data_IF_122608896434
#
_entry.id   IF_122608896434
#
_cell.length_a   1.000
_cell.length_b   1.000
_cell.length_c   1.000
_cell.angle_alpha   90.00
_cell.angle_beta   90.00
_cell.angle_gamma   90.00
#
_symmetry.space_group_name_H-M   'P 1'
#
loop_
_entity.id
_entity.type
_entity.pdbx_description
1 polymer ?
#
# COMPACT_ATOMS: atom_id res chain seq x y z
N UNK A 1 1.18 -18.36 -49.26
CA UNK A 1 1.00 -18.96 -48.28
C UNK A 1 0.93 -18.40 -46.76
N UNK A 2 2.73 -17.87 -46.23
CA UNK A 2 3.01 -17.55 -45.13
C UNK A 2 2.73 -15.73 -44.51
N UNK A 3 2.05 -15.26 -45.76
CA UNK A 3 1.65 -14.17 -45.67
C UNK A 3 0.13 -13.36 -45.36
N UNK A 4 -0.57 -14.62 -45.25
CA UNK A 4 -1.94 -14.92 -44.96
C UNK A 4 -1.98 -15.22 -43.40
N UNK A 5 -0.98 -16.14 -42.82
CA UNK A 5 -1.26 -16.27 -41.41
C UNK A 5 -0.33 -15.30 -40.66
N UNK A 6 0.50 -14.32 -41.08
CA UNK A 6 0.50 -13.06 -40.66
C UNK A 6 -0.52 -12.49 -40.14
N UNK A 7 -1.15 -12.26 -41.03
CA UNK A 7 -2.40 -11.19 -40.91
C UNK A 7 -3.01 -11.45 -39.69
N UNK A 8 -3.45 -12.64 -39.58
CA UNK A 8 -4.83 -13.28 -38.76
C UNK A 8 -4.16 -13.43 -37.36
N UNK A 9 -2.67 -13.32 -37.16
CA UNK A 9 -2.11 -12.94 -36.25
C UNK A 9 -1.99 -11.64 -35.54
N UNK A 10 -1.85 -10.65 -36.10
CA UNK A 10 -1.92 -9.43 -36.05
C UNK A 10 -3.73 -8.80 -35.41
N UNK A 11 -4.52 -9.72 -35.99
CA UNK A 11 -5.77 -9.35 -36.38
C UNK A 11 -5.80 -9.57 -35.10
N UNK A 12 -5.81 -11.20 -34.37
CA UNK A 12 -5.80 -11.90 -33.00
C UNK A 12 -5.42 -10.96 -32.19
N UNK A 13 -3.96 -10.13 -32.51
CA UNK A 13 -3.73 -9.39 -31.10
C UNK A 13 -4.38 -8.06 -31.03
N UNK A 14 -4.94 -7.79 -31.86
CA UNK A 14 -5.44 -6.45 -31.72
C UNK A 14 -7.01 -6.56 -31.13
N UNK A 15 -7.28 -7.88 -31.68
CA UNK A 15 -8.94 -8.47 -30.66
C UNK A 15 -8.85 -9.11 -29.18
N UNK A 16 -7.68 -9.43 -28.86
CA UNK A 16 -7.29 -9.80 -27.65
C UNK A 16 -7.26 -8.34 -26.61
N UNK A 17 -6.63 -7.43 -27.09
CA UNK A 17 -6.82 -6.06 -26.33
C UNK A 17 -8.58 -5.36 -26.22
N UNK A 18 -9.09 -5.92 -26.62
CA UNK A 18 -10.63 -5.70 -26.43
C UNK A 18 -12.09 -5.93 -25.24
N UNK A 19 -11.43 -6.20 -24.38
CA UNK A 19 -11.98 -6.72 -23.06
C UNK A 19 -11.42 -5.59 -22.11
N UNK A 20 -10.68 -4.53 -22.40
CA UNK A 20 -10.34 -3.39 -21.19
C UNK A 20 -11.23 -2.33 -21.55
N UNK A 21 -12.69 -2.22 -21.45
CA UNK A 21 -13.24 -1.38 -21.02
C UNK A 21 -13.12 -0.98 -19.47
N UNK A 22 -12.91 0.08 -18.78
CA UNK A 22 -12.23 1.28 -19.47
C UNK A 22 -10.63 1.65 -18.26
N UNK A 23 -9.81 2.10 -18.52
CA UNK A 23 -8.58 2.88 -18.15
C UNK A 23 -9.23 4.23 -17.85
N UNK A 24 -8.82 4.62 -16.43
CA UNK A 24 -8.69 6.15 -16.35
C UNK A 24 -9.69 6.82 -17.36
N UNK A 25 -10.29 7.89 -17.72
CA UNK A 25 -10.39 8.59 -18.45
C UNK A 25 -9.23 9.42 -18.82
N UNK A 26 -8.75 10.03 -17.15
CA UNK A 26 -7.03 10.72 -17.46
C UNK A 26 -7.81 12.59 -16.83
N UNK A 27 -9.43 12.62 -16.43
CA UNK A 27 -9.99 13.91 -16.00
C UNK A 27 -9.80 13.30 -15.02
N UNK A 28 -9.39 13.75 -13.97
CA UNK A 28 -9.39 13.41 -12.51
C UNK A 28 -10.81 13.46 -11.50
N UNK A 29 -11.70 14.69 -12.05
CA UNK A 29 -12.76 14.70 -11.91
C UNK A 29 -13.99 13.97 -12.51
N UNK A 30 -14.01 13.76 -13.73
CA UNK A 30 -14.78 12.18 -14.16
C UNK A 30 -14.65 11.44 -13.63
N UNK A 31 -13.19 10.73 -13.27
CA UNK A 31 -12.93 9.57 -12.72
C UNK A 31 -13.36 9.47 -11.46
N UNK A 32 -13.28 10.75 -10.25
CA UNK A 32 -13.59 10.77 -8.64
C UNK A 32 -15.48 10.39 -8.92
N UNK A 33 -16.11 11.35 -10.08
CA UNK A 33 -17.76 11.36 -10.24
C UNK A 33 -17.75 9.61 -10.34
N UNK A 34 -16.81 8.91 -11.46
CA UNK A 34 -17.09 7.49 -11.68
C UNK A 34 -17.08 6.75 -10.52
N UNK A 35 -15.73 6.81 -9.75
CA UNK A 35 -15.29 5.66 -8.59
C UNK A 35 -16.56 6.05 -7.16
N UNK A 36 -17.80 7.56 -7.27
CA UNK A 36 -18.61 7.91 -6.75
C UNK A 36 -20.05 7.10 -6.38
N UNK A 37 -20.30 7.29 -7.72
CA UNK A 37 -21.50 6.72 -8.34
C UNK A 37 -22.51 5.11 -7.89
N UNK A 38 -23.19 5.30 -7.15
CA UNK A 38 -23.60 4.51 -6.49
C UNK A 38 -24.00 3.24 -7.48
N UNK A 39 -24.98 3.81 -8.93
CA UNK A 39 -25.59 3.36 -9.53
C UNK A 39 -24.76 2.26 -10.56
N UNK A 40 -23.26 2.84 -10.82
CA UNK A 40 -22.27 1.79 -11.91
C UNK A 40 -21.67 1.38 -10.58
N UNK A 41 -20.98 1.66 -9.41
CA UNK A 41 -20.23 0.77 -8.08
C UNK A 41 -21.23 0.23 -6.95
N UNK A 42 -21.89 -0.64 -7.48
CA UNK A 42 -22.99 -1.05 -6.07
C UNK A 42 -22.44 -1.13 -4.65
N UNK A 43 -20.91 -2.00 -4.84
CA UNK A 43 -20.50 -2.90 -4.00
C UNK A 43 -19.45 -1.55 -3.22
N UNK A 44 -19.09 -1.23 -1.92
CA UNK A 44 -18.65 -0.11 -1.05
C UNK A 44 -17.13 -0.34 -1.47
N UNK A 45 -16.81 -1.99 -1.04
CA UNK A 45 -15.97 -2.59 -1.46
C UNK A 45 -15.30 -2.07 -3.06
N UNK A 46 -15.64 -2.61 -4.10
CA UNK A 46 -15.16 -1.68 -5.44
C UNK A 46 -15.29 -0.19 -5.67
N UNK A 47 -15.70 0.74 -4.97
CA UNK A 47 -15.92 1.70 -5.01
C UNK A 47 -14.41 2.19 -4.02
N UNK A 48 -14.36 1.39 -2.93
CA UNK A 48 -12.48 2.29 -2.57
C UNK A 48 -11.71 1.21 -2.90
N UNK A 49 -11.34 0.52 -3.40
CA UNK A 49 -10.84 -0.23 -4.43
C UNK A 49 -10.43 0.88 -5.50
N UNK A 50 -11.34 1.53 -6.10
CA UNK A 50 -11.52 2.60 -7.27
C UNK A 50 -11.12 3.68 -6.58
N UNK A 51 -10.96 4.32 -5.51
CA UNK A 51 -10.48 5.47 -5.24
C UNK A 51 -9.24 5.32 -4.57
N UNK A 52 -8.95 4.55 -4.15
CA UNK A 52 -7.56 3.64 -4.11
C UNK A 52 -6.43 3.78 -5.12
N UNK A 53 -7.15 2.80 -6.06
CA UNK A 53 -6.48 3.50 -7.42
C UNK A 53 -6.12 4.89 -7.76
N UNK A 54 -7.14 5.78 -8.00
CA UNK A 54 -7.31 7.00 -7.85
C UNK A 54 -6.13 7.80 -7.42
N UNK A 55 -5.96 7.48 -6.05
CA UNK A 55 -4.92 8.06 -5.12
C UNK A 55 -3.51 8.40 -5.11
N UNK A 56 -3.51 6.82 -5.59
CA UNK A 56 -2.11 6.03 -5.90
C UNK A 56 -1.70 6.79 -7.17
N UNK A 57 -2.44 6.47 -8.10
CA UNK A 57 -2.01 7.56 -9.66
C UNK A 57 -1.62 8.74 -9.93
N UNK A 58 -2.42 10.11 -8.82
CA UNK A 58 -2.78 11.20 -8.81
C UNK A 58 -1.92 11.37 -7.71
N UNK A 59 -1.12 10.29 -6.75
CA UNK A 59 -0.20 10.90 -5.49
C UNK A 59 -1.45 11.52 -4.92
N UNK A 60 -2.79 11.35 -4.76
CA UNK A 60 -3.85 12.03 -4.04
C UNK A 60 -4.24 11.91 -2.76
N UNK A 61 -3.32 11.93 -1.34
CA UNK A 61 -3.79 11.40 -0.17
C UNK A 61 -5.43 11.63 0.53
N UNK A 62 -5.82 12.50 0.16
CA UNK A 62 -7.05 13.16 0.12
C UNK A 62 -8.04 11.95 -0.21
N UNK A 63 -7.76 11.61 -1.61
CA UNK A 63 -8.64 9.97 -2.05
C UNK A 63 -8.47 9.29 -1.37
N UNK A 64 -7.49 8.73 -0.61
CA UNK A 64 -7.25 7.25 0.55
C UNK A 64 -8.80 7.49 1.47
N UNK A 65 -9.27 8.67 1.84
CA UNK A 65 -9.99 8.96 3.04
C UNK A 65 -11.56 9.29 3.06
N UNK A 66 -11.83 9.53 1.56
CA UNK A 66 -13.18 9.93 0.49
C UNK A 66 -13.93 8.65 0.94
N UNK A 67 -13.25 7.34 1.55
CA UNK A 67 -14.76 6.29 1.65
C UNK A 67 -15.81 6.41 2.91
N UNK A 68 -15.24 7.06 3.60
CA UNK A 68 -15.86 7.19 5.00
C UNK A 68 -17.04 8.19 5.03
N UNK A 69 -17.11 9.61 4.21
CA UNK A 69 -17.83 10.52 4.55
C UNK A 69 -19.02 10.18 3.88
N UNK A 70 -19.39 9.26 2.87
CA UNK A 70 -20.58 9.01 2.14
C UNK A 70 -21.49 7.66 3.35
N UNK A 71 -20.71 7.15 3.91
CA UNK A 71 -21.46 6.27 4.92
C UNK A 71 -22.36 7.08 5.93
N UNK A 72 -22.26 8.07 6.61
CA UNK A 72 -23.03 9.30 6.99
C UNK A 72 -24.16 9.85 6.48
N UNK A 73 -24.21 10.00 5.41
CA UNK A 73 -25.59 10.13 4.51
C UNK A 73 -26.29 9.43 3.94
N UNK A 74 -26.20 7.80 4.33
CA UNK A 74 -26.92 6.91 3.71
C UNK A 74 -27.66 5.89 4.23
N UNK A 75 -27.90 5.74 5.47
CA UNK A 75 -28.58 4.85 6.60
C UNK A 75 -29.14 5.38 7.75
N UNK A 76 -30.25 6.08 7.65
CA UNK A 76 -31.12 6.57 8.85
C UNK A 76 -32.14 5.11 8.93
N UNK A 77 -31.99 3.91 7.60
CA UNK A 77 -33.53 2.78 7.35
C UNK A 77 -32.96 1.97 7.07
N UNK A 78 -31.54 1.25 6.81
CA UNK A 78 -31.26 0.12 6.42
C UNK A 78 -30.31 -0.75 7.26
N UNK A 79 -30.85 -2.03 7.45
CA UNK A 79 -30.04 -2.96 7.77
C UNK A 79 -29.12 -3.47 7.93
N UNK A 80 -28.14 -3.17 9.11
CA UNK A 80 -26.99 -3.69 9.18
C UNK A 80 -26.02 -4.33 9.04
N UNK A 81 -25.50 -3.74 7.67
CA UNK A 81 -24.34 -4.51 6.75
C UNK A 81 -23.03 -4.18 7.20
N UNK A 82 -22.76 -3.85 8.53
CA UNK A 82 -22.01 -3.08 9.28
C UNK A 82 -20.61 -3.67 9.68
N UNK A 83 -20.22 -4.36 9.55
CA UNK A 83 -19.16 -5.40 10.25
C UNK A 83 -17.78 -5.79 9.53
N UNK A 84 -18.39 -6.57 9.07
CA UNK A 84 -17.05 -7.10 7.92
C UNK A 84 -16.81 -5.99 6.69
N UNK A 85 -17.35 -5.13 6.59
CA UNK A 85 -16.94 -4.25 5.53
C UNK A 85 -16.49 -3.00 5.80
N UNK A 86 -15.84 -3.14 7.19
CA UNK A 86 -14.90 -2.34 8.05
C UNK A 86 -13.75 -2.86 7.74
N UNK A 87 -13.36 -3.98 8.04
CA UNK A 87 -12.15 -3.85 8.56
C UNK A 87 -11.21 -4.38 6.57
N UNK A 88 -12.28 -4.94 5.87
CA UNK A 88 -11.76 -4.80 4.46
C UNK A 88 -11.34 -3.32 3.99
N UNK A 89 -12.42 -2.44 4.62
CA UNK A 89 -12.43 -1.12 3.93
C UNK A 89 -10.73 -0.26 4.49
N UNK A 90 -10.77 -0.20 6.00
CA UNK A 90 -9.85 -0.38 6.82
C UNK A 90 -8.37 -0.40 5.96
N UNK A 91 -8.40 -1.58 5.02
CA UNK A 91 -7.11 -2.54 5.13
C UNK A 91 -6.71 -2.02 3.66
N UNK A 92 -7.74 -1.47 2.51
CA UNK A 92 -7.48 -0.89 1.54
C UNK A 92 -7.17 0.41 1.41
N UNK A 93 -7.60 1.39 2.97
CA UNK A 93 -7.49 3.07 3.12
C UNK A 93 -5.95 2.75 3.58
N UNK A 94 -5.62 1.79 4.52
CA UNK A 94 -3.99 1.45 4.89
C UNK A 94 -2.84 1.44 3.96
N UNK A 95 -3.29 0.41 3.51
CA UNK A 95 -2.94 -0.09 1.91
C UNK A 95 -2.58 1.25 0.78
N UNK A 96 -4.22 2.35 0.88
CA UNK A 96 -3.65 3.66 -0.11
C UNK A 96 -2.70 4.50 0.24
N UNK A 97 -2.65 4.82 1.61
CA UNK A 97 -1.50 6.15 2.13
C UNK A 97 -0.15 5.41 2.53
N UNK A 98 -0.13 4.16 2.55
CA UNK A 98 1.39 3.26 2.30
C UNK A 98 2.00 3.31 1.02
N UNK A 99 1.47 3.10 0.24
CA UNK A 99 1.75 3.12 -1.18
C UNK A 99 1.68 4.33 -1.72
N UNK A 100 1.23 5.51 -1.16
CA UNK A 100 1.18 7.02 -1.57
C UNK A 100 2.33 7.77 -1.25
N UNK A 101 2.17 6.96 0.07
CA UNK A 101 4.02 6.97 0.81
C UNK A 101 5.53 6.76 0.44
N UNK A 102 5.38 5.40 -0.38
CA UNK A 102 6.15 4.96 -1.26
C UNK A 102 6.84 5.90 -2.57
N UNK A 103 5.44 6.26 -3.21
CA UNK A 103 5.52 6.99 -4.23
C UNK A 103 6.34 8.30 -3.26
N UNK A 104 5.68 9.20 -2.81
CA UNK A 104 6.04 10.35 -2.41
C UNK A 104 7.42 10.17 -1.97
N UNK A 105 7.83 9.38 -1.14
CA UNK A 105 9.38 9.08 -1.09
C UNK A 105 10.92 8.63 -2.06
N UNK A 106 9.73 8.03 -3.24
CA UNK A 106 10.86 7.71 -4.45
C UNK A 106 10.86 9.11 -5.19
N UNK A 107 10.35 9.98 -4.86
CA UNK A 107 10.58 11.23 -5.84
C UNK A 107 11.19 12.40 -4.50
N UNK A 108 11.70 11.84 -3.71
CA UNK A 108 12.37 13.02 -2.87
C UNK A 108 11.38 13.71 -1.49
N UNK A 109 9.75 13.42 -1.79
CA UNK A 109 8.88 14.06 -0.62
C UNK A 109 8.82 13.45 0.40
N UNK A 110 9.89 14.04 0.95
CA UNK A 110 10.28 13.57 2.67
C UNK A 110 8.88 13.53 3.57
N UNK A 111 8.77 14.82 3.89
CA UNK A 111 7.70 15.65 4.91
C UNK A 111 6.11 15.01 4.06
N UNK A 112 5.71 14.66 2.61
CA UNK A 112 4.83 14.23 2.43
C UNK A 112 4.59 12.93 2.66
N UNK A 113 5.71 12.03 2.21
CA UNK A 113 6.28 10.73 2.49
C UNK A 113 5.93 10.04 3.63
N UNK A 114 6.18 10.87 5.42
CA UNK A 114 6.24 10.74 6.48
C UNK A 114 4.61 10.94 6.58
N UNK A 115 4.25 11.96 6.62
CA UNK A 115 2.79 12.30 6.85
C UNK A 115 1.69 11.80 5.94
N UNK A 116 1.97 10.80 5.23
CA UNK A 116 0.60 10.03 4.60
C UNK A 116 1.40 8.68 5.26
N UNK A 117 2.30 8.00 5.91
CA UNK A 117 2.49 7.13 6.78
C UNK A 117 1.70 7.23 8.14
N UNK A 118 1.71 8.59 8.61
CA UNK A 118 0.86 9.15 9.82
C UNK A 118 -0.63 9.11 9.84
N UNK A 119 -1.33 9.29 8.30
CA UNK A 119 -2.57 9.09 8.24
C UNK A 119 -3.13 7.80 8.68
N UNK A 120 -2.40 6.60 9.10
CA UNK A 120 -2.02 5.32 9.38
C UNK A 120 -2.44 5.40 10.29
N UNK A 121 -3.72 4.79 10.95
CA UNK A 121 -3.85 4.74 12.41
C UNK A 121 -2.83 3.78 13.32
N UNK A 122 -2.00 4.30 14.03
CA UNK A 122 -1.74 3.51 14.67
C UNK A 122 -2.07 2.77 15.96
N UNK A 123 -3.27 3.31 17.07
CA UNK A 123 -3.97 3.06 18.30
C UNK A 123 -5.06 3.03 17.63
N UNK A 124 -5.51 2.12 18.79
CA UNK A 124 -7.47 2.24 19.11
C UNK A 124 -7.31 3.27 19.49
N UNK A 125 -8.17 4.34 18.65
CA UNK A 125 -8.68 5.64 18.84
C UNK A 125 -10.01 5.17 19.82
N UNK A 126 -10.17 5.61 21.25
CA UNK A 126 -11.58 5.41 22.05
C UNK A 126 -12.51 6.04 21.74
N UNK A 127 -12.28 7.14 21.28
CA UNK A 127 -12.69 7.90 20.35
C UNK A 127 -13.88 7.74 19.05
N UNK A 128 -13.33 6.89 18.10
CA UNK A 128 -13.64 6.79 16.63
C UNK A 128 -14.15 5.00 16.35
N UNK A 129 -14.06 4.59 17.58
CA UNK A 129 -13.93 2.54 17.39
C UNK A 129 -12.88 2.35 16.91
N UNK A 130 -12.01 2.91 16.08
CA UNK A 130 -11.30 2.48 14.72
C UNK A 130 -9.93 1.71 15.58
N UNK A 131 -9.67 0.45 15.42
CA UNK A 131 -8.64 -0.02 15.99
C UNK A 131 -7.42 0.27 14.78
N UNK A 132 -6.46 0.74 15.33
CA UNK A 132 -5.84 0.84 14.14
C UNK A 132 -4.56 -0.28 13.81
N UNK A 133 -4.01 -0.29 12.72
CA UNK A 133 -3.43 -1.00 12.60
C UNK A 133 -1.57 -0.54 12.78
N UNK A 134 -1.25 -0.43 13.62
CA UNK A 134 -0.03 -0.56 13.81
C UNK A 134 1.36 -1.06 13.10
N UNK A 135 1.48 -2.19 12.94
CA UNK A 135 2.47 -2.78 12.32
C UNK A 135 2.01 -2.42 10.75
N UNK A 136 1.00 -2.08 9.85
CA UNK A 136 1.34 -1.49 8.17
C UNK A 136 1.76 -0.03 9.16
N UNK A 137 1.18 0.96 9.58
CA UNK A 137 1.82 2.14 9.84
C UNK A 137 3.26 1.99 10.36
N UNK A 138 4.16 1.27 11.19
CA UNK A 138 5.32 0.88 11.47
C UNK A 138 6.45 0.75 9.99
N UNK A 139 5.55 -0.28 9.42
CA UNK A 139 6.14 -1.05 8.32
C UNK A 139 6.40 0.39 6.72
N UNK A 140 5.30 1.07 6.99
CA UNK A 140 5.16 2.04 5.94
C UNK A 140 6.35 3.18 6.76
N UNK A 141 6.97 3.96 7.99
CA UNK A 141 7.75 4.22 8.21
C UNK A 141 9.01 3.71 7.83
N UNK A 142 9.47 2.50 8.20
CA UNK A 142 10.49 1.84 7.93
C UNK A 142 10.74 1.65 6.42
N UNK A 143 10.07 1.61 5.69
CA UNK A 143 10.25 1.27 3.80
C UNK A 143 10.51 2.53 3.35
N UNK A 144 9.78 4.00 4.26
CA UNK A 144 10.54 5.81 3.87
C UNK A 144 11.41 5.71 4.44
N UNK A 145 11.84 5.22 5.80
CA UNK A 145 13.58 5.50 5.96
C UNK A 145 14.00 4.98 4.64
N UNK A 146 14.37 3.66 4.94
CA UNK A 146 15.29 2.78 3.46
C UNK A 146 15.04 3.96 2.03
N UNK A 147 13.97 4.22 1.25
CA UNK A 147 14.00 4.53 0.64
C UNK A 147 14.71 6.04 0.38
N UNK A 148 14.24 6.91 1.20
CA UNK A 148 15.29 8.32 1.67
C UNK A 148 16.70 8.15 2.37
N UNK A 149 16.73 7.00 2.76
CA UNK A 149 17.91 6.75 3.45
C UNK A 149 18.63 7.47 4.67
N UNK A 150 17.09 8.05 5.93
CA UNK A 150 16.84 8.59 6.49
C UNK A 150 16.65 8.19 8.02
N UNK A 151 17.68 7.80 9.04
CA UNK A 151 17.29 7.14 10.17
C UNK A 151 16.49 7.75 11.31
N UNK A 152 16.58 9.19 10.65
CA UNK A 152 15.72 9.72 11.76
C UNK A 152 14.05 9.60 11.81
N UNK A 153 13.21 8.98 10.66
CA UNK A 153 12.07 8.56 10.56
C UNK A 153 11.96 7.47 10.83
N UNK A 154 12.92 6.42 11.64
CA UNK A 154 12.68 5.21 12.72
C UNK A 154 12.30 5.62 13.95
N UNK A 155 12.34 6.87 14.64
CA UNK A 155 11.78 7.32 15.54
C UNK A 155 10.15 7.38 15.99
N UNK A 156 9.53 7.51 14.55
CA UNK A 156 8.02 7.18 14.45
C UNK A 156 7.54 5.73 14.65
N UNK A 157 8.36 4.96 14.38
CA UNK A 157 8.24 3.72 14.78
C UNK A 157 7.88 3.35 16.54
N UNK A 158 6.87 2.54 16.66
CA UNK A 158 6.58 1.89 18.09
C UNK A 158 7.73 0.82 18.65
N UNK A 159 8.59 1.30 20.04
CA UNK A 159 8.83 0.58 20.38
C UNK A 159 8.22 -1.09 20.47
N UNK A 160 6.83 -1.38 20.35
CA UNK A 160 6.37 -2.68 20.72
C UNK A 160 6.03 -2.97 19.16
N UNK A 161 6.28 -2.58 17.73
CA UNK A 161 6.62 -3.25 16.72
C UNK A 161 8.26 -4.13 16.39
N UNK A 162 8.77 -3.90 17.55
CA UNK A 162 10.05 -5.32 17.32
C UNK A 162 9.76 -6.26 18.33
N UNK A 163 8.39 -6.85 19.04
CA UNK A 163 8.63 -7.74 19.85
C UNK A 163 7.95 -9.12 19.34
N UNK A 164 7.57 -9.00 18.31
CA UNK A 164 7.22 -10.48 17.48
C UNK A 164 8.89 -10.89 16.62
N UNK A 165 9.03 -10.69 16.20
CA UNK A 165 10.39 -11.11 15.97
C UNK A 165 12.09 -10.70 16.07
N UNK A 166 12.34 -11.04 17.78
CA UNK A 166 13.68 -10.76 17.83
C UNK A 166 14.26 -11.79 16.87
N UNK A 167 15.05 -10.89 15.90
CA UNK A 167 15.73 -11.70 15.15
C UNK A 167 16.99 -11.71 15.54
N UNK A 168 16.85 -13.22 15.66
CA UNK A 168 18.06 -13.80 16.14
C UNK A 168 19.19 -13.90 14.52
N UNK A 169 19.93 -13.07 14.57
CA UNK A 169 21.18 -13.47 13.25
C UNK A 169 21.18 -15.18 13.09
N UNK A 170 20.95 -15.54 11.82
CA UNK A 170 21.39 -16.69 11.73
C UNK A 170 22.54 -17.35 12.17
N UNK A 171 22.97 -17.72 12.72
CA UNK A 171 23.79 -18.54 13.64
C UNK A 171 24.76 -18.68 12.41
N UNK A 172 26.16 -18.29 12.91
CA UNK A 172 27.45 -18.25 11.63
C UNK A 172 26.85 -19.75 11.16
N UNK A 173 27.54 -19.56 9.43
CA UNK A 173 27.59 -20.93 9.40
C UNK A 173 28.76 -22.23 9.82
N UNK A 174 28.49 -23.24 10.50
CA UNK A 174 29.59 -24.21 11.32
C UNK A 174 30.59 -24.13 10.40
N UNK A 175 31.72 -23.93 10.37
CA UNK A 175 33.35 -24.25 9.84
C UNK A 175 33.00 -25.35 8.90
N UNK A 176 33.07 -24.75 7.47
CA UNK A 176 33.43 -26.40 6.36
C UNK A 176 32.08 -26.00 5.62
N UNK A 177 30.67 -25.34 5.78
CA UNK A 177 29.04 -25.31 5.12
C UNK A 177 29.65 -24.85 4.00
N UNK A 178 29.69 -25.38 2.86
CA UNK A 178 29.67 -25.32 1.37
C UNK A 178 28.27 -25.00 1.21
N UNK A 179 27.59 -23.46 1.04
CA UNK A 179 25.94 -23.64 0.62
C UNK A 179 26.12 -24.28 -0.99
N UNK A 180 24.54 -24.71 -1.02
CA UNK A 180 24.49 -25.49 -2.34
C UNK A 180 24.44 -24.90 -3.29
N UNK A 181 25.10 -25.58 -4.72
CA UNK A 181 25.29 -24.97 -5.65
C UNK A 181 23.79 -24.01 -6.37
N UNK A 182 23.79 -23.16 -6.62
CA UNK A 182 22.60 -21.95 -6.89
C UNK A 182 22.26 -21.65 -5.87
N UNK A 183 22.93 -21.49 -4.60
CA UNK A 183 22.47 -20.66 -3.37
C UNK A 183 23.00 -18.72 -3.74
N UNK A 184 22.12 -18.00 -3.82
CA UNK A 184 22.11 -16.44 -4.19
C UNK A 184 22.09 -16.13 -2.69
N UNK A 185 23.36 -15.45 -1.94
CA UNK A 185 23.08 -14.90 -1.18
C UNK A 185 21.95 -14.08 -1.35
N UNK A 186 20.86 -13.50 -0.09
CA UNK A 186 20.09 -12.36 0.09
C UNK A 186 20.84 -11.05 -0.59
N UNK A 187 20.88 -10.40 -2.11
CA UNK A 187 21.37 -9.32 -2.31
C UNK A 187 20.64 -8.04 -1.64
N UNK A 188 20.98 -8.07 -0.50
CA UNK A 188 20.56 -6.78 0.59
C UNK A 188 22.45 -5.99 0.65
N UNK A 189 22.47 -4.67 -0.11
CA UNK A 189 23.77 -3.90 -0.21
C UNK A 189 24.36 -4.00 1.82
N UNK A 190 25.27 -3.96 1.41
CA UNK A 190 26.04 -3.89 3.09
C UNK A 190 24.96 -2.77 3.78
N UNK A 191 25.28 -1.60 2.90
CA UNK A 191 24.73 -0.23 3.94
C UNK A 191 23.07 -0.11 4.03
N UNK A 192 22.50 -1.10 3.38
CA UNK A 192 20.89 -0.94 3.54
C UNK A 192 20.95 -2.15 4.85
N UNK A 193 21.56 -3.24 5.03
CA UNK A 193 21.52 -4.24 6.34
C UNK A 193 22.10 -3.51 7.58
N UNK A 194 22.95 -2.43 7.21
CA UNK A 194 23.21 -1.45 8.81
C UNK A 194 22.34 -0.34 8.87
N UNK A 195 21.74 -0.03 8.05
CA UNK A 195 20.82 1.02 8.12
C UNK A 195 19.31 0.15 8.87
N UNK A 196 19.44 -1.02 8.54
CA UNK A 196 18.05 -1.64 9.42
C UNK A 196 18.63 -1.93 10.54
N UNK A 197 19.91 -2.22 11.13
CA UNK A 197 20.42 -2.59 12.18
C UNK A 197 20.32 -1.08 12.89
N UNK A 198 20.67 0.19 12.13
CA UNK A 198 20.45 1.49 12.93
C UNK A 198 19.27 1.96 13.13
N UNK A 199 17.95 1.72 12.83
CA UNK A 199 16.71 1.72 12.98
C UNK A 199 16.21 0.73 13.68
N UNK A 200 16.67 -0.39 14.01
CA UNK A 200 16.57 -1.21 15.47
C UNK A 200 17.16 -0.85 16.62
N UNK A 201 18.84 -0.08 16.29
CA UNK A 201 19.41 0.13 17.37
C UNK A 201 18.66 1.29 18.52
N UNK A 202 18.06 2.12 17.29
CA UNK A 202 17.39 3.35 18.16
C UNK A 202 16.15 3.04 18.78
N UNK A 203 15.22 1.64 18.16
CA UNK A 203 14.08 1.61 19.19
C UNK A 203 14.25 0.99 20.27
N UNK A 204 15.55 0.31 20.98
CA UNK A 204 15.75 -0.87 22.09
C UNK A 204 16.10 0.93 23.23
#
# INVERSE_FOLDING_TARGET
>A
MKAKLLAIAFLALIFLAGCAKNGFSGDKNADIAYCGNTQTMKLLTARNQCFHNLAILWTDQNLCGLQYIQREKLSTTSIPLTIMDDAVTKNIRNDCYYEIAKKLAKQGASAQAIASCGNIPGVTNLATTETGNMEVRDDCFYEIAIILHDASICEYISPDATKEGQYVPPAPPPPGFTPPPGYVPPTGTIEEVRFIDLCKSQII
#
